data_IF_969049858561
#
_entry.id   IF_969049858561
#
_cell.length_a   1.000
_cell.length_b   1.000
_cell.length_c   1.000
_cell.angle_alpha   90.00
_cell.angle_beta   90.00
_cell.angle_gamma   90.00
#
_symmetry.space_group_name_H-M   'P 1'
#
loop_
_entity.id
_entity.type
_entity.pdbx_description
1 polymer ?
#
# COMPACT_ATOMS: atom_id res chain seq x y z
N UNK A 1 14.52 -54.94 19.19
CA UNK A 1 13.98 -53.92 18.49
C UNK A 1 14.34 -54.18 17.02
N UNK A 2 13.14 -53.84 16.23
CA UNK A 2 13.55 -53.45 14.68
C UNK A 2 14.70 -52.55 14.53
N UNK A 3 15.73 -52.95 13.81
CA UNK A 3 17.03 -51.51 13.36
C UNK A 3 16.51 -50.52 12.51
N UNK A 4 15.56 -51.08 11.44
CA UNK A 4 15.04 -50.46 10.54
C UNK A 4 13.53 -50.12 10.85
N UNK A 5 13.19 -49.12 9.87
CA UNK A 5 11.57 -48.60 9.74
C UNK A 5 11.44 -47.89 10.93
N UNK A 6 10.39 -47.55 11.44
CA UNK A 6 9.76 -46.97 12.49
C UNK A 6 10.05 -47.19 13.96
N UNK A 7 11.59 -46.67 14.72
CA UNK A 7 12.13 -46.79 15.66
C UNK A 7 11.34 -45.59 16.86
N UNK A 8 11.64 -45.68 17.91
CA UNK A 8 11.60 -44.58 19.15
C UNK A 8 12.78 -43.55 18.72
N UNK A 9 13.41 -43.52 17.66
CA UNK A 9 14.83 -42.44 17.50
C UNK A 9 13.83 -41.89 15.98
N UNK A 10 12.87 -42.40 14.95
CA UNK A 10 11.98 -42.00 13.90
C UNK A 10 12.22 -43.04 12.78
N UNK A 11 12.18 -42.78 11.50
CA UNK A 11 12.46 -43.66 10.45
C UNK A 11 13.38 -43.77 10.24
N UNK A 12 14.17 -45.08 10.08
CA UNK A 12 15.21 -45.80 9.94
C UNK A 12 15.73 -46.17 9.04
N UNK A 13 16.03 -45.99 7.29
CA UNK A 13 16.19 -46.44 6.58
C UNK A 13 17.47 -47.11 6.12
N UNK A 14 17.04 -48.03 5.86
CA UNK A 14 18.62 -49.06 5.54
C UNK A 14 19.21 -48.84 4.24
N UNK A 15 20.70 -48.42 3.99
CA UNK A 15 21.73 -48.15 2.85
C UNK A 15 21.15 -49.19 1.88
N UNK A 16 21.65 -48.88 0.90
CA UNK A 16 22.03 -49.59 -0.43
C UNK A 16 22.95 -51.04 0.05
N UNK A 17 24.11 -50.45 0.33
CA UNK A 17 24.99 -51.64 0.58
C UNK A 17 24.39 -52.60 1.58
N UNK A 18 23.73 -52.31 2.81
CA UNK A 18 23.36 -52.76 3.94
C UNK A 18 21.99 -53.90 3.59
N UNK A 19 21.05 -53.16 2.44
CA UNK A 19 19.92 -54.03 1.82
C UNK A 19 20.87 -55.00 1.19
N UNK A 20 22.16 -54.97 0.20
CA UNK A 20 22.49 -56.01 -0.91
C UNK A 20 23.23 -57.34 0.04
N UNK A 21 23.59 -56.73 1.04
CA UNK A 21 24.01 -57.83 2.07
C UNK A 21 23.15 -58.56 2.61
N UNK A 22 22.09 -58.28 2.91
CA UNK A 22 20.90 -58.79 3.48
C UNK A 22 20.02 -59.56 2.35
N UNK A 23 19.78 -59.22 1.24
CA UNK A 23 19.13 -59.82 0.12
C UNK A 23 20.59 -61.22 0.05
N UNK A 24 21.83 -61.03 -0.29
CA UNK A 24 22.78 -62.28 -0.40
C UNK A 24 22.56 -62.83 0.73
N UNK A 25 22.27 -63.03 2.04
CA UNK A 25 22.54 -63.37 3.28
C UNK A 25 21.03 -64.11 3.02
N UNK A 26 19.95 -63.56 2.93
CA UNK A 26 18.66 -64.44 2.48
C UNK A 26 18.63 -65.20 1.33
N UNK A 27 18.77 -65.38 0.20
CA UNK A 27 18.97 -65.90 -0.87
C UNK A 27 19.96 -66.76 -0.78
N UNK A 28 21.23 -67.32 0.24
CA UNK A 28 21.69 -68.16 0.53
C UNK A 28 21.13 -68.62 1.49
N UNK A 29 20.44 -68.72 2.28
CA UNK A 29 19.96 -69.28 3.48
C UNK A 29 18.87 -69.92 2.65
N UNK A 30 17.42 -69.32 1.42
CA UNK A 30 16.86 -70.04 0.71
C UNK A 30 17.39 -71.12 -0.18
N UNK A 31 18.80 -70.70 -0.55
CA UNK A 31 18.97 -72.44 -1.53
C UNK A 31 19.38 -73.36 -0.53
N UNK A 32 20.10 -72.93 0.83
CA UNK A 32 20.40 -74.38 1.48
C UNK A 32 18.60 -74.82 2.39
N UNK A 33 18.18 -74.13 2.16
CA UNK A 33 16.71 -74.90 2.46
C UNK A 33 15.97 -75.55 1.81
N UNK A 34 16.53 -75.18 0.72
CA UNK A 34 15.71 -75.75 -0.90
C UNK A 34 16.85 -77.05 -0.85
N UNK A 35 17.94 -77.18 -0.72
CA UNK A 35 19.04 -78.25 -0.85
C UNK A 35 19.66 -78.41 -2.03
N UNK A 36 20.06 -76.76 -2.55
CA UNK A 36 21.11 -76.21 -3.48
C UNK A 36 21.77 -75.35 -2.88
N UNK A 37 23.09 -76.00 -4.30
CA UNK A 37 24.25 -75.10 -3.49
C UNK A 37 24.59 -73.91 -3.10
N UNK A 38 24.89 -73.27 -2.05
CA UNK A 38 25.15 -71.77 -1.94
C UNK A 38 26.14 -70.50 -1.94
N UNK A 39 27.22 -71.86 -2.15
CA UNK A 39 28.17 -71.40 -2.85
C UNK A 39 28.49 -70.31 -4.25
N UNK A 40 27.35 -69.41 -4.27
CA UNK A 40 26.90 -69.08 -5.61
C UNK A 40 27.89 -67.71 -5.85
N UNK A 41 28.22 -67.09 -6.72
CA UNK A 41 28.88 -65.85 -7.37
C UNK A 41 28.08 -64.94 -7.15
N UNK A 42 28.87 -63.97 -5.92
CA UNK A 42 27.79 -62.95 -5.84
C UNK A 42 28.47 -61.40 -6.02
N UNK A 43 29.76 -61.26 -6.58
CA UNK A 43 30.30 -60.26 -7.60
C UNK A 43 29.26 -59.41 -8.13
N UNK A 44 29.46 -57.94 -8.16
CA UNK A 44 28.71 -57.32 -8.63
C UNK A 44 28.90 -57.63 -10.15
N UNK A 45 29.53 -57.98 -10.84
CA UNK A 45 29.96 -58.05 -12.47
C UNK A 45 29.58 -59.66 -12.82
N UNK A 46 29.09 -60.15 -11.88
CA UNK A 46 28.30 -61.83 -12.16
C UNK A 46 27.01 -61.06 -12.45
N UNK A 47 26.25 -62.09 -13.49
CA UNK A 47 24.73 -62.24 -13.55
C UNK A 47 23.82 -62.51 -12.42
N UNK A 48 24.85 -63.12 -11.71
CA UNK A 48 23.73 -63.32 -10.06
C UNK A 48 23.78 -62.40 -9.27
N UNK A 49 25.39 -61.31 -9.52
CA UNK A 49 24.97 -60.24 -8.65
C UNK A 49 24.43 -59.38 -9.38
N UNK A 50 24.34 -58.61 -10.87
CA UNK A 50 23.26 -57.62 -11.28
C UNK A 50 21.62 -58.21 -10.72
N UNK A 51 21.56 -59.38 -10.90
CA UNK A 51 20.32 -59.72 -10.59
C UNK A 51 19.81 -59.01 -8.92
N UNK A 52 20.91 -59.38 -7.96
CA UNK A 52 20.90 -58.76 -6.49
C UNK A 52 21.16 -57.57 -6.26
N UNK A 53 21.56 -56.98 -7.40
CA UNK A 53 21.56 -55.70 -7.18
C UNK A 53 20.37 -54.88 -8.06
N UNK A 54 20.27 -55.93 -8.84
CA UNK A 54 18.51 -55.29 -9.23
C UNK A 54 17.46 -55.05 -8.21
N UNK A 55 17.35 -56.25 -7.22
CA UNK A 55 16.46 -56.17 -6.14
C UNK A 55 16.51 -55.62 -4.98
N UNK A 56 18.06 -55.80 -4.76
CA UNK A 56 18.46 -54.35 -4.11
C UNK A 56 17.83 -52.67 -3.88
N UNK A 57 18.30 -52.55 -5.13
CA UNK A 57 17.69 -51.71 -5.57
C UNK A 57 16.18 -50.87 -5.64
N UNK A 58 15.54 -52.30 -5.68
CA UNK A 58 14.02 -52.13 -5.91
C UNK A 58 13.92 -52.05 -4.49
N UNK A 59 13.92 -52.68 -3.80
CA UNK A 59 14.03 -52.67 -2.34
C UNK A 59 13.97 -51.69 -1.95
N UNK A 60 15.17 -50.85 -1.93
CA UNK A 60 15.77 -49.64 -1.54
C UNK A 60 14.80 -48.46 -2.05
N UNK A 61 14.06 -48.30 -3.30
CA UNK A 61 12.92 -47.87 -3.81
C UNK A 61 11.65 -47.98 -2.71
N UNK A 62 11.68 -48.81 -2.40
CA UNK A 62 10.41 -49.19 -1.60
C UNK A 62 10.75 -48.62 -0.25
N UNK A 63 11.73 -49.17 -0.01
CA UNK A 63 11.91 -48.47 1.75
C UNK A 63 12.44 -46.84 1.42
N UNK A 64 12.55 -46.09 0.57
CA UNK A 64 12.82 -44.67 0.22
C UNK A 64 10.87 -44.15 0.19
N UNK A 65 9.90 -44.86 -1.13
CA UNK A 65 8.80 -44.40 -0.39
C UNK A 65 8.16 -44.29 0.62
N UNK A 66 8.29 -45.53 1.59
CA UNK A 66 7.63 -46.18 2.95
C UNK A 66 8.09 -44.71 3.72
N UNK A 67 9.66 -44.32 3.56
CA UNK A 67 10.21 -43.17 4.03
C UNK A 67 9.51 -41.72 4.24
N UNK A 68 9.20 -41.69 2.82
CA UNK A 68 8.35 -40.77 1.98
C UNK A 68 6.89 -40.85 3.05
N UNK A 69 6.05 -41.86 2.95
CA UNK A 69 4.51 -42.17 3.22
C UNK A 69 4.75 -41.51 5.08
N UNK A 70 5.95 -41.99 5.77
CA UNK A 70 5.95 -41.82 6.95
C UNK A 70 6.20 -39.87 7.48
N UNK A 71 6.93 -39.59 6.25
CA UNK A 71 6.98 -37.71 6.48
C UNK A 71 5.95 -37.13 5.88
N UNK A 72 5.16 -37.57 5.14
CA UNK A 72 3.99 -37.31 4.50
C UNK A 72 3.00 -36.55 5.65
N UNK A 73 3.05 -37.68 7.16
CA UNK A 73 1.63 -37.55 7.92
C UNK A 73 2.20 -36.75 9.10
N UNK A 74 3.30 -36.15 9.11
CA UNK A 74 3.78 -34.87 10.35
C UNK A 74 4.02 -33.65 9.60
N UNK A 75 3.26 -32.43 9.84
CA UNK A 75 3.57 -31.19 9.39
C UNK A 75 4.35 -30.67 9.64
N UNK A 76 5.47 -31.25 9.90
CA UNK A 76 7.05 -30.49 9.65
C UNK A 76 7.59 -31.04 8.46
N UNK A 77 7.29 -32.03 7.84
CA UNK A 77 8.11 -32.72 6.90
C UNK A 77 6.88 -32.90 5.73
N UNK A 78 5.73 -33.16 5.63
CA UNK A 78 4.77 -33.15 4.70
C UNK A 78 4.73 -32.15 3.73
N UNK A 79 4.33 -31.96 2.72
CA UNK A 79 4.20 -31.05 1.45
C UNK A 79 2.80 -31.21 0.77
N UNK A 80 2.25 -30.06 -0.29
CA UNK A 80 1.15 -30.02 -1.17
C UNK A 80 0.12 -30.86 0.11
N UNK A 81 -1.04 -31.39 -0.47
CA UNK A 81 -1.83 -31.91 0.27
C UNK A 81 -1.67 -32.78 0.96
N UNK A 82 -0.50 -33.44 1.35
CA UNK A 82 -0.07 -34.29 2.36
C UNK A 82 -0.06 -33.37 3.30
N UNK A 83 0.61 -32.48 3.54
CA UNK A 83 0.70 -31.20 4.52
C UNK A 83 -0.79 -30.87 4.83
N UNK A 84 -1.91 -30.35 4.08
CA UNK A 84 -3.29 -30.14 3.73
C UNK A 84 -3.95 -30.58 4.69
N UNK A 85 -4.04 -31.67 4.47
CA UNK A 85 -4.24 -33.35 5.50
C UNK A 85 -4.04 -33.74 6.38
N UNK A 86 -2.85 -33.14 6.80
CA UNK A 86 -1.98 -33.49 8.49
C UNK A 86 -2.61 -32.13 9.03
N UNK A 87 -2.14 -31.00 8.81
CA UNK A 87 -2.62 -29.72 8.87
C UNK A 87 -4.14 -30.04 9.82
N UNK A 88 -5.15 -30.39 8.39
CA UNK A 88 -6.62 -31.18 9.02
C UNK A 88 -7.39 -31.33 10.25
N UNK A 89 -6.09 -31.99 10.33
CA UNK A 89 -6.74 -33.19 11.83
C UNK A 89 -6.54 -31.97 13.12
N UNK A 90 -5.83 -30.79 13.20
CA UNK A 90 -5.94 -29.74 14.13
C UNK A 90 -6.74 -28.53 13.86
N UNK A 91 -7.51 -28.89 12.68
CA UNK A 91 -8.57 -27.72 12.64
C UNK A 91 -7.78 -26.64 11.88
N UNK A 92 -6.96 -26.73 11.30
CA UNK A 92 -5.94 -25.72 10.64
C UNK A 92 -6.15 -26.49 8.70
N UNK A 93 -6.63 -25.47 8.04
CA UNK A 93 -6.77 -25.43 6.92
C UNK A 93 -6.42 -24.18 6.15
N UNK A 94 -5.60 -24.78 4.78
CA UNK A 94 -4.86 -23.61 3.84
C UNK A 94 -5.96 -22.18 3.85
N UNK A 95 -5.14 -20.93 3.61
CA UNK A 95 -6.30 -19.74 3.27
C UNK A 95 -6.38 -19.43 1.86
N UNK A 96 -7.60 -19.46 1.54
CA UNK A 96 -7.91 -19.91 0.24
C UNK A 96 -7.05 -18.07 -0.48
N UNK A 97 -6.80 -18.43 -1.72
CA UNK A 97 -6.38 -17.36 -2.62
C UNK A 97 -7.93 -15.90 -2.99
N UNK A 98 -7.40 -14.78 -2.39
CA UNK A 98 -8.38 -13.42 -2.64
C UNK A 98 -7.79 -12.95 -3.69
N UNK A 99 -8.56 -11.96 -4.65
CA UNK A 99 -8.52 -11.03 -5.22
C UNK A 99 -8.34 -9.74 -4.51
N UNK A 100 -8.08 -8.70 -4.82
CA UNK A 100 -7.83 -7.42 -4.47
C UNK A 100 -8.38 -6.35 -5.46
N UNK A 101 -9.43 -6.09 -4.37
CA UNK A 101 -10.40 -5.20 -4.98
C UNK A 101 -10.76 -3.77 -4.45
N UNK A 102 -10.81 -2.54 -5.32
CA UNK A 102 -11.20 -1.27 -5.08
C UNK A 102 -12.39 -0.81 -6.28
N UNK A 103 -13.02 0.27 -5.81
CA UNK A 103 -14.00 0.68 -5.61
C UNK A 103 -13.25 2.17 -7.24
N UNK A 104 -13.82 1.99 -8.18
CA UNK A 104 -13.09 2.66 -9.42
C UNK A 104 -14.44 4.05 -9.99
N UNK A 105 -14.78 4.53 -10.42
CA UNK A 105 -15.93 5.36 -10.97
C UNK A 105 -15.48 5.42 -12.50
N UNK A 106 -15.94 5.42 -13.27
CA UNK A 106 -16.53 4.70 -14.53
C UNK A 106 -16.93 5.96 -15.19
N UNK A 107 -16.20 6.95 -15.66
CA UNK A 107 -16.47 8.37 -16.07
C UNK A 107 -17.13 8.28 -17.66
N UNK A 108 -18.09 8.71 -18.07
CA UNK A 108 -18.64 8.86 -19.75
C UNK A 108 -19.69 9.33 -19.53
N UNK A 109 -20.36 8.90 -21.05
CA UNK A 109 -22.12 9.58 -21.41
C UNK A 109 -22.77 8.75 -20.87
N UNK A 110 -24.14 9.45 -20.41
CA UNK A 110 -25.01 8.86 -19.82
C UNK A 110 -25.82 7.92 -20.81
N UNK A 111 -25.81 6.58 -19.95
CA UNK A 111 -26.65 5.38 -20.76
C UNK A 111 -25.85 4.29 -21.25
N UNK A 112 -23.81 4.63 -21.07
CA UNK A 112 -23.14 3.80 -21.38
C UNK A 112 -22.68 2.64 -20.33
N UNK A 113 -23.19 1.36 -21.19
CA UNK A 113 -23.05 0.04 -20.24
C UNK A 113 -21.33 0.02 -20.07
N UNK A 114 -20.72 -0.47 -18.47
CA UNK A 114 -19.47 -1.10 -18.77
C UNK A 114 -19.66 -2.42 -18.08
N UNK A 115 -19.35 -3.55 -19.12
CA UNK A 115 -20.12 -4.63 -18.60
C UNK A 115 -18.94 -5.97 -17.86
N UNK A 116 -19.33 -6.28 -16.89
CA UNK A 116 -18.96 -7.25 -16.30
C UNK A 116 -16.87 -7.85 -16.92
N UNK A 117 -15.88 -7.79 -16.08
CA UNK A 117 -14.86 -8.29 -16.94
C UNK A 117 -14.09 -7.49 -18.33
N UNK A 118 -14.97 -5.63 -17.94
CA UNK A 118 -14.15 -4.81 -18.70
C UNK A 118 -12.66 -4.40 -17.85
N UNK A 119 -11.48 -4.47 -18.39
CA UNK A 119 -10.18 -4.24 -18.18
C UNK A 119 -9.99 -2.91 -17.85
N UNK A 120 -8.89 -2.89 -16.95
CA UNK A 120 -8.23 -1.56 -16.32
C UNK A 120 -7.25 -1.48 -16.18
N UNK A 121 -6.34 -0.87 -16.28
CA UNK A 121 -4.69 -0.78 -15.81
C UNK A 121 -4.28 0.12 -14.90
N UNK A 122 -3.74 -0.56 -13.76
CA UNK A 122 -2.88 0.07 -12.90
C UNK A 122 -1.79 1.17 -13.21
N UNK A 123 -1.49 1.99 -13.26
CA UNK A 123 -0.83 2.88 -13.88
C UNK A 123 0.92 2.48 -13.13
N UNK A 124 0.87 2.01 -11.82
CA UNK A 124 1.80 2.13 -11.14
C UNK A 124 2.46 1.16 -11.44
N UNK A 125 2.00 -0.06 -11.42
CA UNK A 125 2.24 -1.89 -11.21
C UNK A 125 2.35 -2.63 -12.64
N UNK A 126 1.52 -1.82 -13.47
CA UNK A 126 1.04 -1.79 -14.95
C UNK A 126 0.24 -3.42 -15.01
N UNK A 127 -0.31 -3.92 -14.09
CA UNK A 127 -0.79 -5.04 -13.97
C UNK A 127 -2.58 -4.65 -14.47
N UNK A 128 -3.00 -5.53 -15.10
CA UNK A 128 -4.64 -5.76 -15.47
C UNK A 128 -5.70 -5.95 -14.11
N UNK A 129 -6.56 -4.82 -13.95
CA UNK A 129 -7.95 -5.50 -13.55
C UNK A 129 -9.03 -5.46 -13.98
N UNK A 130 -10.06 -6.11 -13.73
CA UNK A 130 -11.21 -6.40 -14.07
C UNK A 130 -12.09 -5.45 -13.36
N UNK A 131 -13.62 -5.10 -13.98
CA UNK A 131 -14.75 -4.74 -13.63
C UNK A 131 -15.26 -6.12 -13.46
N UNK A 132 -15.31 -6.35 -11.82
CA UNK A 132 -16.43 -7.76 -10.92
C UNK A 132 -18.06 -7.84 -11.29
N UNK A 133 -18.37 -6.74 -11.70
CA UNK A 133 -19.82 -6.69 -12.18
C UNK A 133 -20.03 -5.45 -13.31
N UNK A 134 -21.66 -5.26 -14.22
CA UNK A 134 -21.78 -4.57 -14.85
C UNK A 134 -22.31 -3.72 -14.03
N UNK A 135 -22.09 -2.36 -15.07
CA UNK A 135 -22.42 -0.77 -14.30
C UNK A 135 -23.37 -0.49 -15.58
N UNK A 136 -23.64 0.75 -15.61
CA UNK A 136 -24.39 1.74 -16.27
C UNK A 136 -23.98 2.95 -16.35
N UNK A 137 -23.31 3.84 -16.70
CA UNK A 137 -23.18 5.25 -16.31
C UNK A 137 -24.14 5.48 -16.53
N UNK A 138 -24.99 6.48 -15.57
CA UNK A 138 -26.22 7.21 -15.65
C UNK A 138 -26.19 8.10 -14.14
N UNK A 139 -27.04 8.66 -14.85
CA UNK A 139 -27.50 10.56 -13.66
C UNK A 139 -28.32 9.76 -12.31
N UNK A 140 -28.94 8.52 -13.10
CA UNK A 140 -29.66 7.99 -11.54
C UNK A 140 -29.07 7.25 -10.72
N UNK A 141 -27.34 6.90 -10.92
CA UNK A 141 -27.08 6.28 -9.81
C UNK A 141 -25.44 7.06 -9.92
N UNK A 142 -25.37 8.26 -9.65
CA UNK A 142 -24.05 8.81 -10.25
C UNK A 142 -22.97 8.66 -8.88
N UNK A 143 -21.91 8.66 -8.85
CA UNK A 143 -21.22 8.78 -7.56
C UNK A 143 -20.05 10.03 -7.73
N UNK A 144 -19.88 10.76 -8.88
CA UNK A 144 -19.29 12.05 -9.16
C UNK A 144 -19.96 12.43 -10.60
N UNK A 145 -19.96 14.10 -10.15
CA UNK A 145 -21.10 14.42 -11.52
C UNK A 145 -20.24 15.90 -10.79
N UNK A 146 -20.17 16.62 -12.10
CA UNK A 146 -19.68 18.31 -12.57
C UNK A 146 -20.82 18.27 -13.36
N UNK A 147 -21.23 19.92 -12.92
CA UNK A 147 -22.48 20.66 -13.53
C UNK A 147 -21.40 21.76 -13.62
N UNK A 148 -21.50 22.56 -15.26
CA UNK A 148 -21.30 23.85 -15.60
C UNK A 148 -22.59 24.53 -16.03
N UNK A 149 -22.70 25.46 -15.32
CA UNK A 149 -23.48 26.48 -15.51
C UNK A 149 -23.34 27.48 -16.73
N UNK A 150 -24.81 27.73 -17.37
CA UNK A 150 -24.44 29.41 -18.42
C UNK A 150 -25.42 30.26 -17.59
N UNK A 151 -24.19 30.88 -17.50
CA UNK A 151 -24.93 32.32 -16.87
C UNK A 151 -25.78 33.13 -17.86
N UNK A 152 -26.91 33.00 -16.29
CA UNK A 152 -27.85 34.13 -16.76
C UNK A 152 -28.61 34.65 -15.70
N UNK A 153 -29.01 35.93 -15.76
CA UNK A 153 -29.28 37.10 -14.86
C UNK A 153 -30.98 36.28 -14.78
N UNK A 154 -31.28 36.83 -13.10
CA UNK A 154 -32.48 36.43 -12.41
C UNK A 154 -33.26 35.01 -12.79
N UNK A 155 -32.16 34.00 -12.89
CA UNK A 155 -32.56 33.03 -13.21
C UNK A 155 -31.96 31.56 -12.13
N UNK A 156 -32.91 30.89 -11.60
CA UNK A 156 -33.05 29.76 -10.79
C UNK A 156 -32.63 28.87 -11.54
N UNK A 157 -31.57 27.92 -10.86
CA UNK A 157 -30.49 27.15 -11.13
C UNK A 157 -30.97 26.06 -10.04
N UNK A 158 -31.45 25.06 -10.73
CA UNK A 158 -32.03 23.87 -9.34
C UNK A 158 -30.73 22.46 -10.05
N UNK A 159 -31.11 22.00 -8.78
CA UNK A 159 -29.83 20.55 -8.40
C UNK A 159 -30.97 19.82 -7.93
N UNK A 160 -31.52 18.93 -8.46
CA UNK A 160 -32.22 17.81 -7.46
C UNK A 160 -31.18 16.16 -7.04
N UNK A 161 -31.23 16.07 -5.96
CA UNK A 161 -30.42 15.21 -5.67
C UNK A 161 -31.42 14.23 -4.47
N UNK A 162 -31.62 13.10 -5.35
CA UNK A 162 -32.61 11.86 -4.20
C UNK A 162 -34.03 12.40 -4.76
N UNK A 163 -34.63 12.96 -5.52
CA UNK A 163 -35.66 14.03 -5.39
C UNK A 163 -35.75 15.06 -4.82
N UNK A 164 -34.78 15.31 -3.76
CA UNK A 164 -34.84 16.86 -3.08
C UNK A 164 -34.06 17.55 -3.82
N UNK A 165 -34.81 19.70 -4.29
CA UNK A 165 -34.17 20.42 -4.93
C UNK A 165 -33.13 20.90 -3.69
N UNK A 166 -32.26 21.50 -4.50
CA UNK A 166 -31.47 22.24 -4.13
C UNK A 166 -31.39 23.57 -4.79
N UNK A 167 -31.78 25.10 -4.72
CA UNK A 167 -31.76 25.80 -5.35
C UNK A 167 -31.25 26.80 -5.20
N UNK A 168 -30.57 27.62 -6.44
CA UNK A 168 -30.04 29.23 -6.28
C UNK A 168 -30.90 30.20 -7.19
N UNK A 169 -31.28 31.68 -6.79
CA UNK A 169 -31.54 31.93 -8.04
C UNK A 169 -30.55 33.52 -7.95
N UNK A 170 -29.93 33.33 -9.29
CA UNK A 170 -29.11 34.88 -9.60
C UNK A 170 -29.44 36.31 -9.61
N UNK A 171 -28.94 37.32 -9.21
CA UNK A 171 -29.69 38.25 -9.40
C UNK A 171 -29.54 39.12 -11.05
N UNK A 172 -29.35 40.45 -11.26
CA UNK A 172 -29.89 40.83 -12.38
C UNK A 172 -28.56 41.20 -13.07
N UNK A 173 -27.21 40.86 -12.20
CA UNK A 173 -25.88 41.22 -12.85
C UNK A 173 -24.73 39.94 -12.67
N UNK A 174 -25.63 38.40 -13.02
CA UNK A 174 -24.69 37.17 -12.51
C UNK A 174 -23.42 37.49 -12.88
N UNK A 175 -22.44 36.32 -11.94
CA UNK A 175 -21.59 36.26 -12.49
C UNK A 175 -21.57 34.49 -12.67
N UNK A 176 -20.47 33.79 -13.18
CA UNK A 176 -20.38 32.29 -12.75
C UNK A 176 -20.18 32.54 -11.74
N UNK A 177 -18.87 33.11 -10.72
CA UNK A 177 -18.75 33.21 -9.29
C UNK A 177 -20.14 32.64 -8.36
N UNK A 178 -20.95 33.73 -8.56
CA UNK A 178 -21.70 33.84 -7.62
C UNK A 178 -22.52 32.85 -7.69
N UNK A 179 -22.68 32.04 -9.04
CA UNK A 179 -24.04 31.00 -9.19
C UNK A 179 -23.36 30.22 -8.76
N UNK A 180 -21.89 29.43 -8.68
CA UNK A 180 -21.02 28.64 -8.47
C UNK A 180 -21.16 28.52 -6.77
N UNK A 181 -21.05 30.23 -5.93
CA UNK A 181 -20.82 30.07 -4.52
C UNK A 181 -22.52 29.92 -4.07
N UNK A 182 -23.43 30.13 -4.71
CA UNK A 182 -24.70 30.02 -4.42
C UNK A 182 -24.91 28.43 -4.56
N UNK A 183 -24.65 27.95 -5.48
CA UNK A 183 -25.16 26.39 -5.35
C UNK A 183 -23.98 25.80 -4.60
N UNK A 184 -23.08 25.92 -4.43
CA UNK A 184 -22.23 25.28 -3.03
C UNK A 184 -22.80 25.93 -2.02
N UNK A 185 -23.69 27.00 -1.53
CA UNK A 185 -23.95 26.79 -0.46
C UNK A 185 -25.53 25.86 -0.27
N UNK A 186 -26.38 26.36 -1.44
CA UNK A 186 -27.11 25.73 -1.32
C UNK A 186 -27.56 23.65 -1.20
N UNK A 187 -26.37 23.28 -1.68
CA UNK A 187 -25.90 21.90 -2.01
C UNK A 187 -25.50 21.82 -0.65
N UNK A 188 -25.14 22.23 0.41
CA UNK A 188 -24.19 22.04 1.53
C UNK A 188 -24.66 21.11 2.44
N UNK A 189 -26.40 21.36 2.67
CA UNK A 189 -27.22 20.52 3.12
C UNK A 189 -27.55 18.79 2.66
N UNK A 190 -26.95 18.76 1.29
CA UNK A 190 -27.54 18.12 0.86
C UNK A 190 -26.14 16.78 1.30
N UNK A 191 -26.63 15.59 0.54
CA UNK A 191 -26.14 13.95 1.27
C UNK A 191 -24.95 13.99 0.18
N UNK A 192 -24.37 14.62 -1.04
CA UNK A 192 -22.92 14.86 -1.74
C UNK A 192 -22.43 15.67 -1.59
N UNK A 193 -21.02 15.83 -1.16
CA UNK A 193 -20.08 16.18 -0.61
C UNK A 193 -19.75 17.39 -2.36
N UNK A 194 -19.97 18.92 -2.04
CA UNK A 194 -19.68 19.91 -3.38
C UNK A 194 -18.91 20.60 -2.96
N UNK A 195 -18.13 20.49 -4.14
CA UNK A 195 -17.21 21.64 -4.17
C UNK A 195 -16.72 22.58 -5.81
N UNK A 196 -16.55 23.58 -6.04
CA UNK A 196 -16.40 24.18 -7.18
C UNK A 196 -14.72 24.19 -7.39
N UNK A 197 -14.21 24.64 -8.52
CA UNK A 197 -13.07 24.87 -9.29
C UNK A 197 -12.78 26.26 -9.85
N UNK A 198 -14.25 27.17 -9.68
CA UNK A 198 -14.34 28.71 -10.27
C UNK A 198 -14.72 28.33 -11.81
N UNK A 199 -14.91 27.08 -12.17
CA UNK A 199 -15.96 26.98 -13.63
C UNK A 199 -17.37 26.00 -13.80
N UNK A 200 -16.90 24.91 -12.54
CA UNK A 200 -17.99 23.77 -12.63
C UNK A 200 -18.46 23.90 -10.95
N UNK A 201 -19.47 23.27 -10.37
CA UNK A 201 -19.63 22.47 -9.38
C UNK A 201 -19.12 20.86 -9.54
N UNK A 202 -18.71 20.25 -8.32
CA UNK A 202 -18.88 18.49 -8.72
C UNK A 202 -19.45 18.40 -7.23
N UNK A 203 -20.48 17.51 -7.20
CA UNK A 203 -21.03 16.35 -6.77
C UNK A 203 -20.42 15.25 -6.50
N UNK A 204 -19.97 14.43 -5.01
CA UNK A 204 -19.23 13.66 -4.91
C UNK A 204 -19.86 12.77 -3.50
N UNK A 205 -20.51 11.27 -4.16
CA UNK A 205 -20.78 10.59 -3.01
C UNK A 205 -20.05 9.67 -2.55
N UNK A 206 -19.52 10.46 -1.18
CA UNK A 206 -18.70 9.55 -0.57
C UNK A 206 -19.24 8.40 0.19
N UNK A 207 -19.67 9.48 1.18
CA UNK A 207 -20.39 8.40 2.11
C UNK A 207 -21.92 7.38 1.71
N UNK A 208 -22.87 7.76 0.99
CA UNK A 208 -23.37 7.03 0.55
C UNK A 208 -23.11 6.12 -1.05
N UNK A 209 -22.03 6.56 -1.66
CA UNK A 209 -21.76 6.00 -3.24
C UNK A 209 -22.36 6.19 -4.10
N UNK A 210 -23.66 6.40 -4.08
CA UNK A 210 -23.82 6.94 -5.36
C UNK A 210 -25.45 7.89 -5.19
N UNK A 211 -26.26 8.37 -6.07
CA UNK A 211 -27.29 9.48 -5.59
C UNK A 211 -28.29 9.34 -7.00
N UNK A 212 -29.41 9.59 -7.10
CA UNK A 212 -29.83 10.18 -8.75
C UNK A 212 -29.35 12.02 -8.55
N UNK A 213 -29.09 12.27 -9.41
CA UNK A 213 -28.93 13.75 -10.04
C UNK A 213 -29.41 14.24 -11.41
N UNK A 214 -30.38 15.03 -10.92
CA UNK A 214 -30.42 15.93 -12.20
C UNK A 214 -30.84 17.18 -12.13
N UNK A 215 -30.50 18.38 -13.21
CA UNK A 215 -30.38 19.57 -12.97
C UNK A 215 -31.36 20.78 -13.99
N UNK A 216 -31.52 21.68 -13.82
CA UNK A 216 -32.23 22.42 -14.50
C UNK A 216 -31.55 22.77 -16.00
N UNK A 217 -31.85 23.26 -17.28
CA UNK A 217 -31.52 23.25 -18.61
C UNK A 217 -30.44 24.51 -18.30
N UNK A 218 -29.88 25.63 -17.78
CA UNK A 218 -29.00 26.17 -17.08
C UNK A 218 -27.63 25.35 -16.81
N UNK A 219 -27.84 24.13 -16.32
CA UNK A 219 -26.65 23.33 -15.93
C UNK A 219 -26.56 22.32 -16.80
N UNK A 220 -25.33 22.49 -17.19
CA UNK A 220 -25.17 21.43 -18.31
C UNK A 220 -23.82 20.36 -17.57
N UNK A 221 -24.38 18.66 -17.51
CA UNK A 221 -23.64 18.04 -17.37
C UNK A 221 -21.61 17.53 -18.22
N UNK A 222 -20.96 18.07 -17.51
CA UNK A 222 -19.30 18.07 -18.21
C UNK A 222 -18.90 16.68 -18.08
N UNK A 223 -18.66 16.21 -16.41
CA UNK A 223 -18.41 14.83 -16.67
C UNK A 223 -19.49 14.17 -15.76
N UNK A 224 -19.75 12.49 -15.97
CA UNK A 224 -20.46 11.85 -15.10
C UNK A 224 -19.94 10.38 -14.99
N UNK A 225 -19.66 10.27 -13.67
CA UNK A 225 -19.06 8.90 -12.94
C UNK A 225 -19.91 8.06 -12.46
N UNK A 226 -20.14 6.89 -12.73
CA UNK A 226 -20.76 5.99 -12.06
C UNK A 226 -19.80 4.77 -11.41
N UNK A 227 -20.09 4.30 -10.05
CA UNK A 227 -18.96 3.52 -9.61
C UNK A 227 -19.10 1.97 -9.53
N UNK A 228 -18.13 1.44 -9.68
CA UNK A 228 -18.44 -0.46 -10.17
C UNK A 228 -16.84 -0.71 -9.51
N UNK A 229 -16.99 -2.06 -8.59
CA UNK A 229 -16.29 -2.73 -8.36
C UNK A 229 -15.04 -2.98 -9.38
N UNK A 230 -13.95 -2.88 -8.96
CA UNK A 230 -12.84 -3.74 -9.83
C UNK A 230 -11.68 -4.72 -8.80
N UNK A 231 -11.40 -5.51 -9.43
CA UNK A 231 -10.99 -6.63 -8.76
C UNK A 231 -9.33 -6.56 -9.62
N UNK A 232 -8.32 -7.57 -9.15
CA UNK A 232 -7.10 -8.05 -9.83
C UNK A 232 -7.71 -9.52 -10.82
N UNK A 233 -6.92 -9.68 -12.48
CA UNK A 233 -7.48 -10.97 -13.12
C UNK A 233 -7.48 -12.18 -12.22
N UNK A 234 -6.16 -12.33 -11.55
CA UNK A 234 -5.60 -13.10 -10.83
C UNK A 234 -6.02 -13.46 -9.16
N UNK A 235 -6.46 -13.90 -8.43
CA UNK A 235 -6.07 -13.40 -6.99
C UNK A 235 -4.50 -13.28 -6.52
N UNK A 236 -4.25 -11.92 -5.92
CA UNK A 236 -3.03 -11.80 -6.41
C UNK A 236 -3.28 -10.60 -4.62
N UNK A 237 -2.33 -10.13 -3.81
CA UNK A 237 -1.94 -9.11 -2.94
C UNK A 237 -1.44 -7.73 -3.35
N UNK A 238 -2.36 -7.11 -4.34
CA UNK A 238 -1.48 -6.14 -4.91
C UNK A 238 -2.68 -4.61 -3.83
N UNK A 239 -1.52 -3.25 -3.26
CA UNK A 239 -2.14 -2.80 -2.81
C UNK A 239 -2.32 -1.72 -4.05
N UNK A 240 -3.43 -0.58 -3.86
CA UNK A 240 -3.80 0.43 -4.44
C UNK A 240 -4.01 1.24 -4.09
N UNK A 241 -3.66 2.78 -4.04
CA UNK A 241 -3.84 3.84 -3.75
C UNK A 241 -4.61 4.91 -4.88
N UNK A 242 -5.47 6.45 -4.28
CA UNK A 242 -5.89 6.53 -5.03
C UNK A 242 -5.42 7.13 -5.84
N UNK A 243 -6.05 7.21 -7.26
CA UNK A 243 -5.54 7.56 -8.97
C UNK A 243 -5.21 6.28 -9.12
N UNK A 244 -4.94 5.23 -8.81
CA UNK A 244 -3.85 4.13 -9.49
C UNK A 244 -4.35 3.64 -10.69
N UNK A 245 -5.72 3.06 -10.50
CA UNK A 245 -6.77 2.62 -11.58
C UNK A 245 -7.16 3.63 -12.43
N UNK A 246 -6.56 4.09 -13.29
CA UNK A 246 -6.63 5.24 -14.47
C UNK A 246 -6.68 4.83 -15.82
N UNK A 247 -6.25 3.93 -16.13
CA UNK A 247 -5.89 3.21 -17.90
C UNK A 247 -7.18 2.52 -18.38
N UNK A 248 -8.25 3.05 -19.27
CA UNK A 248 -9.13 2.15 -19.60
C UNK A 248 -7.77 1.04 -20.42
N UNK A 249 -8.38 -0.37 -20.73
CA UNK A 249 -7.83 -1.23 -21.87
C UNK A 249 -8.96 -1.88 -22.45
N UNK A 250 -9.96 -2.11 -21.80
CA UNK A 250 -11.05 -2.34 -22.65
C UNK A 250 -12.37 -1.10 -23.92
N UNK A 251 -11.60 -1.24 -24.77
CA UNK A 251 -12.67 -0.02 -25.14
C UNK A 251 -14.22 0.02 -25.12
N UNK A 252 -14.90 0.68 -24.69
CA UNK A 252 -16.30 0.59 -24.86
C UNK A 252 -16.38 1.95 -25.05
N UNK A 253 -17.59 2.35 -26.29
CA UNK A 253 -17.94 3.45 -26.91
C UNK A 253 -18.27 4.12 -25.91
N UNK A 254 -18.26 5.75 -25.66
CA UNK A 254 -18.96 6.28 -24.60
C UNK A 254 -17.87 6.36 -23.49
N UNK A 255 -17.52 4.95 -23.32
CA UNK A 255 -16.49 5.15 -21.88
C UNK A 255 -15.30 6.04 -22.11
N UNK A 256 -14.89 7.34 -21.42
CA UNK A 256 -14.04 7.97 -21.21
C UNK A 256 -12.87 8.08 -20.51
N UNK A 257 -13.14 7.64 -19.33
CA UNK A 257 -12.18 7.64 -18.37
C UNK A 257 -12.69 6.43 -16.75
N UNK A 258 -11.27 6.69 -16.24
CA UNK A 258 -11.58 5.87 -14.68
C UNK A 258 -10.94 6.18 -14.18
N UNK A 259 -11.22 6.04 -12.53
CA UNK A 259 -10.09 6.42 -11.47
C UNK A 259 -10.81 6.15 -10.22
N UNK A 260 -10.26 5.03 -9.41
CA UNK A 260 -10.52 5.21 -7.82
C UNK A 260 -9.92 6.57 -7.13
N UNK A 261 -11.03 6.65 -6.34
CA UNK A 261 -10.76 7.69 -5.00
C UNK A 261 -10.57 7.59 -3.92
N UNK A 262 -10.36 6.04 -3.83
CA UNK A 262 -10.15 5.24 -2.28
C UNK A 262 -9.25 4.12 -2.32
N UNK A 263 -8.80 4.14 -0.92
CA UNK A 263 -7.09 2.66 -1.77
C UNK A 263 -8.52 1.67 -1.64
N UNK A 264 -7.51 0.72 -2.27
CA UNK A 264 -8.58 -0.81 -2.53
C UNK A 264 -7.92 -1.58 -1.45
N UNK A 265 -8.29 -3.24 -0.86
CA UNK A 265 -8.65 -4.13 -0.46
C UNK A 265 -7.59 -4.79 -0.76
N UNK A 266 -6.44 -4.92 -0.22
CA UNK A 266 -5.55 -5.92 -1.00
C UNK A 266 -6.03 -7.52 -0.32
N UNK A 267 -5.71 -8.19 -1.78
CA UNK A 267 -6.12 -10.01 -1.35
C UNK A 267 -4.51 -10.29 -1.49
N UNK A 268 -4.96 -11.92 -1.96
CA UNK A 268 -3.58 -12.83 -1.14
C UNK A 268 -3.19 -14.08 -2.34
N UNK A 269 -2.19 -14.35 -2.78
CA UNK A 269 -1.77 -15.72 -3.35
C UNK A 269 -2.62 -16.55 -2.58
N UNK A 270 -2.60 -17.68 -2.81
CA UNK A 270 -2.77 -18.81 -2.34
C UNK A 270 -0.99 -19.37 -1.34
N UNK A 271 -1.52 -19.38 0.29
CA UNK A 271 -0.57 -19.61 1.03
C UNK A 271 0.10 -20.44 0.55
N UNK A 272 1.48 -20.39 0.29
CA UNK A 272 2.33 -21.67 0.42
C UNK A 272 2.74 -22.33 1.79
N UNK A 273 3.29 -23.77 1.27
CA UNK A 273 3.72 -24.84 2.49
C UNK A 273 4.36 -24.10 3.54
N UNK A 274 5.27 -23.23 3.33
CA UNK A 274 6.50 -22.49 4.35
C UNK A 274 5.59 -21.82 5.44
N UNK A 275 4.37 -20.66 4.62
CA UNK A 275 3.94 -19.51 5.15
C UNK A 275 2.97 -20.68 6.09
N UNK A 276 2.38 -21.75 5.48
CA UNK A 276 0.72 -22.74 6.30
C UNK A 276 1.49 -23.23 7.71
N UNK A 277 2.80 -23.62 7.17
CA UNK A 277 3.66 -25.05 8.39
C UNK A 277 3.93 -23.36 9.58
N UNK A 278 4.20 -21.84 9.01
CA UNK A 278 4.33 -21.37 10.02
C UNK A 278 3.02 -20.81 11.05
N UNK A 279 2.04 -20.75 10.42
CA UNK A 279 0.78 -20.31 10.93
C UNK A 279 0.54 -21.65 11.36
N UNK A 280 0.84 -22.98 11.38
CA UNK A 280 0.27 -23.94 11.51
C UNK A 280 1.15 -23.79 13.55
N UNK A 281 2.35 -23.66 13.54
CA UNK A 281 2.73 -23.23 15.06
C UNK A 281 2.01 -22.50 15.71
N UNK A 282 1.33 -20.91 15.23
CA UNK A 282 0.62 -20.50 16.22
C UNK A 282 -0.87 -20.70 16.08
N UNK A 283 -1.63 -21.59 14.98
CA UNK A 283 -2.75 -21.75 14.96
C UNK A 283 -3.17 -22.85 15.84
N UNK A 284 -2.66 -23.93 16.43
CA UNK A 284 -3.02 -25.05 17.10
C UNK A 284 -3.31 -24.50 18.36
N UNK A 285 -2.83 -23.64 18.94
CA UNK A 285 -3.32 -23.27 20.62
C UNK A 285 -4.67 -22.35 19.87
N UNK A 286 -5.12 -21.99 19.14
CA UNK A 286 -6.93 -21.09 18.91
C UNK A 286 -7.52 -21.97 18.91
N UNK A 287 -7.74 -23.70 18.89
CA UNK A 287 -8.44 -24.62 19.66
C UNK A 287 -9.30 -24.13 21.18
N UNK A 288 -7.89 -24.08 21.74
CA UNK A 288 -8.32 -23.91 23.34
C UNK A 288 -8.90 -22.60 23.62
N UNK A 289 -8.64 -21.73 22.43
CA UNK A 289 -9.11 -20.20 22.56
C UNK A 289 -10.40 -18.95 21.88
N UNK A 290 -11.26 -20.50 21.19
CA UNK A 290 -12.49 -20.22 20.79
C UNK A 290 -13.57 -21.05 21.54
N UNK A 291 -12.75 -21.18 22.80
CA UNK A 291 -14.29 -21.88 23.66
C UNK A 291 -14.91 -20.29 24.31
N UNK A 292 -15.98 -19.88 24.51
CA UNK A 292 -16.83 -18.57 24.83
C UNK A 292 -16.53 -17.95 26.02
N UNK A 293 -15.61 -18.43 27.13
CA UNK A 293 -14.49 -17.64 28.21
C UNK A 293 -13.28 -16.90 27.23
N UNK A 294 -12.83 -17.88 26.45
CA UNK A 294 -11.27 -17.27 25.36
C UNK A 294 -12.12 -16.34 24.30
N UNK A 295 -12.79 -16.37 24.11
CA UNK A 295 -13.39 -15.64 22.15
C UNK A 295 -13.77 -13.98 23.43
N UNK A 296 -14.03 -13.58 24.43
CA UNK A 296 -14.15 -12.49 24.92
C UNK A 296 -12.75 -11.81 25.72
N UNK A 297 -11.88 -12.50 26.00
CA UNK A 297 -10.69 -11.74 26.35
C UNK A 297 -9.54 -11.29 24.69
N UNK A 298 -9.66 -12.73 24.19
CA UNK A 298 -9.01 -12.32 22.70
C UNK A 298 -9.46 -11.19 22.35
N UNK A 299 -10.86 -11.07 21.67
CA UNK A 299 -11.44 -9.36 21.27
C UNK A 299 -11.05 -8.77 22.34
N UNK A 300 -11.22 -8.58 23.38
CA UNK A 300 -10.68 -7.45 24.16
C UNK A 300 -9.34 -6.86 24.13
N UNK A 301 -8.07 -8.20 23.79
CA UNK A 301 -6.31 -7.81 23.33
C UNK A 301 -6.53 -7.41 22.43
N UNK A 302 -7.34 -7.88 21.27
CA UNK A 302 -7.33 -7.28 19.88
C UNK A 302 -8.02 -5.93 19.65
N UNK A 303 -8.80 -5.55 20.23
CA UNK A 303 -9.53 -4.21 20.39
C UNK A 303 -8.82 -3.37 21.07
N UNK A 304 -7.92 -3.51 21.94
CA UNK A 304 -6.95 -3.03 22.76
C UNK A 304 -5.34 -2.37 22.34
N UNK A 305 -5.35 -3.48 21.68
CA UNK A 305 -4.19 -3.41 20.37
C UNK A 305 -4.76 -2.56 19.81
N UNK A 306 -5.54 -2.40 18.48
CA UNK A 306 -5.94 -1.84 17.53
C UNK A 306 -5.78 -0.49 18.16
N UNK A 307 -6.96 -0.13 19.44
CA UNK A 307 -7.38 0.84 19.94
C UNK A 307 -5.71 1.51 20.33
N UNK A 308 -4.43 0.60 20.95
CA UNK A 308 -3.10 1.32 20.72
C UNK A 308 -2.69 1.59 19.50
N UNK A 309 -2.60 1.01 18.80
CA UNK A 309 -2.06 1.68 17.47
C UNK A 309 -2.59 2.44 16.61
N UNK A 310 -3.89 2.93 17.07
CA UNK A 310 -4.41 4.03 16.39
C UNK A 310 -4.11 4.76 16.89
N UNK A 311 -3.94 5.16 18.61
CA UNK A 311 -3.61 6.24 19.34
C UNK A 311 -2.02 6.17 19.25
N UNK A 312 -1.52 5.19 18.66
CA UNK A 312 0.14 5.57 18.09
C UNK A 312 0.36 6.25 16.97
N UNK A 313 -0.62 5.76 16.12
CA UNK A 313 -0.60 6.61 14.87
C UNK A 313 -1.16 7.96 14.77
N UNK A 314 -1.76 8.32 15.92
CA UNK A 314 -2.25 9.84 15.97
C UNK A 314 -1.60 10.55 16.46
N UNK A 315 -0.83 10.18 17.55
CA UNK A 315 0.24 10.92 18.23
C UNK A 315 1.55 11.29 17.39
N UNK A 316 2.43 10.29 16.62
CA UNK A 316 2.71 10.01 15.35
C UNK A 316 2.65 11.57 14.28
N UNK A 317 1.23 11.37 14.11
CA UNK A 317 0.74 12.63 12.89
C UNK A 317 0.57 13.95 14.01
N UNK A 318 0.31 13.89 14.91
CA UNK A 318 0.13 15.20 15.85
C UNK A 318 2.04 15.58 16.29
N UNK A 319 2.92 15.06 16.31
CA UNK A 319 4.24 15.12 16.46
C UNK A 319 4.92 15.53 15.03
N UNK A 320 4.55 15.26 13.84
CA UNK A 320 4.91 15.50 12.38
C UNK A 320 4.39 16.77 12.26
N UNK A 321 3.18 16.92 12.14
CA UNK A 321 2.47 18.35 12.17
C UNK A 321 2.69 19.85 13.46
N UNK A 322 3.47 19.43 14.39
CA UNK A 322 3.95 20.21 15.41
C UNK A 322 5.38 20.93 14.92
N UNK A 323 6.20 19.48 14.34
CA UNK A 323 7.65 20.14 13.98
C UNK A 323 7.64 20.29 12.68
N UNK A 324 6.79 20.28 11.90
CA UNK A 324 6.31 21.04 10.65
C UNK A 324 5.76 22.97 10.81
N UNK A 325 5.34 22.75 11.81
CA UNK A 325 4.95 23.81 12.53
C UNK A 325 5.96 24.87 12.96
N UNK A 326 6.81 23.99 13.75
CA UNK A 326 7.97 24.74 14.42
C UNK A 326 9.00 24.83 13.33
N UNK A 327 9.45 23.72 12.13
CA UNK A 327 9.51 24.87 11.21
C UNK A 327 9.78 25.63 10.59
N UNK A 328 8.00 25.78 9.68
CA UNK A 328 7.42 27.35 9.32
C UNK A 328 8.02 28.29 10.10
N UNK A 329 7.84 28.30 11.48
CA UNK A 329 7.98 29.63 12.79
C UNK A 329 9.45 29.90 12.26
N UNK A 330 10.67 28.85 12.34
CA UNK A 330 11.84 29.19 12.42
C UNK A 330 12.64 29.60 10.46
N UNK A 331 11.56 29.29 9.81
CA UNK A 331 11.87 30.03 8.45
C UNK A 331 11.23 31.26 7.97
N UNK A 332 9.59 31.68 8.96
CA UNK A 332 9.63 33.02 9.27
C UNK A 332 10.45 33.96 10.32
N UNK A 333 11.19 33.68 10.91
CA UNK A 333 11.95 34.41 11.99
C UNK A 333 13.42 34.98 10.95
N UNK A 334 13.84 33.26 10.40
CA UNK A 334 14.91 33.82 9.45
C UNK A 334 14.73 34.74 8.44
N UNK A 335 13.65 34.69 7.52
CA UNK A 335 12.76 35.61 6.60
C UNK A 335 13.10 37.24 7.25
N UNK A 336 12.78 37.54 8.52
CA UNK A 336 12.28 38.22 9.51
C UNK A 336 13.51 39.24 9.70
N UNK A 337 14.72 38.19 9.99
CA UNK A 337 15.90 38.41 10.39
C UNK A 337 16.99 39.08 9.04
N UNK A 338 16.55 38.21 7.52
CA UNK A 338 17.07 38.82 6.18
C UNK A 338 16.71 40.24 5.99
N UNK A 339 15.37 40.41 6.38
CA UNK A 339 14.34 41.41 5.77
C UNK A 339 15.00 42.89 6.93
N UNK A 340 15.51 42.44 8.22
CA UNK A 340 15.84 43.53 9.27
C UNK A 340 17.49 43.59 9.33
N UNK A 341 18.46 42.69 8.75
CA UNK A 341 19.71 43.14 7.82
C UNK A 341 20.01 43.69 6.33
N UNK A 342 18.61 43.89 5.31
CA UNK A 342 18.57 44.58 4.30
C UNK A 342 18.80 46.09 4.45
N UNK A 343 17.41 45.85 5.34
CA UNK A 343 17.10 47.56 5.73
C UNK A 343 18.06 47.84 6.40
N UNK A 344 18.82 47.73 7.16
CA UNK A 344 20.08 48.00 7.83
C UNK A 344 21.24 48.40 6.56
N UNK A 345 21.65 47.29 5.82
CA UNK A 345 22.51 47.62 5.26
C UNK A 345 21.64 49.09 4.02
N UNK A 346 20.78 49.24 3.96
CA UNK A 346 20.61 50.52 2.53
C UNK A 346 20.57 51.97 3.77
N UNK A 347 19.89 51.82 5.23
CA UNK A 347 20.41 52.88 5.93
C UNK A 347 21.73 53.36 5.83
N UNK A 348 22.71 52.44 5.85
CA UNK A 348 23.97 52.64 6.27
C UNK A 348 24.66 52.76 4.81
N UNK A 349 23.95 52.78 3.99
CA UNK A 349 24.33 52.99 2.38
C UNK A 349 23.76 54.68 2.22
N UNK A 350 22.54 55.19 3.13
CA UNK A 350 22.17 56.11 2.69
C UNK A 350 23.19 57.29 3.08
N UNK A 351 23.59 57.01 4.65
CA UNK A 351 24.54 57.45 5.41
C UNK A 351 25.77 57.72 4.82
N UNK A 352 26.34 56.96 3.98
CA UNK A 352 27.61 57.02 3.22
C UNK A 352 27.36 57.99 1.92
N UNK A 353 25.84 57.86 1.83
CA UNK A 353 25.62 58.99 0.45
C UNK A 353 25.34 60.15 1.31
N UNK A 354 25.56 60.97 2.10
CA UNK A 354 25.03 62.12 2.81
C UNK A 354 25.93 62.71 2.35
N UNK A 355 26.03 64.38 1.98
CA UNK A 355 26.91 65.01 1.94
C UNK A 355 28.23 65.17 3.35
N UNK A 356 29.02 64.51 2.64
CA UNK A 356 30.83 64.76 3.29
C UNK A 356 30.88 66.45 3.37
N UNK A 357 31.08 67.39 4.60
CA UNK A 357 31.45 68.36 5.15
C UNK A 357 32.84 68.82 4.06
N UNK A 358 32.54 69.75 3.30
CA UNK A 358 33.84 70.29 2.22
C UNK A 358 35.13 70.71 3.19
N UNK A 359 34.80 70.57 4.42
CA UNK A 359 36.47 71.12 4.95
C UNK A 359 37.68 69.96 5.71
N UNK A 360 37.80 69.46 4.70
CA UNK A 360 39.27 68.72 4.52
C UNK A 360 40.12 68.49 3.33
N UNK A 361 40.13 69.57 2.73
CA UNK A 361 40.84 69.31 2.06
C UNK A 361 42.20 69.32 1.76
N UNK A 362 43.20 67.82 2.23
CA UNK A 362 44.19 67.22 2.51
C UNK A 362 44.92 66.75 2.43
N UNK A 363 45.18 66.05 1.28
CA UNK A 363 46.47 64.61 1.19
C UNK A 363 45.83 63.32 0.56
N UNK A 364 46.74 63.70 -0.74
CA UNK A 364 46.81 62.14 -1.26
C UNK A 364 46.53 60.81 -1.47
N UNK A 365 46.21 60.29 -2.53
CA UNK A 365 46.31 58.87 -3.43
C UNK A 365 45.89 57.78 -2.73
N UNK A 366 44.73 57.38 -2.49
CA UNK A 366 44.65 56.39 -2.49
C UNK A 366 43.12 55.12 -2.49
N UNK A 367 42.98 55.20 -4.24
CA UNK A 367 42.23 54.58 -4.73
C UNK A 367 42.27 52.70 -3.89
N UNK A 368 43.96 52.44 -2.98
CA UNK A 368 43.65 50.96 -2.53
C UNK A 368 43.47 50.99 -0.95
N UNK A 369 42.65 52.51 -0.97
CA UNK A 369 42.39 52.31 0.80
C UNK A 369 40.96 51.86 0.42
N UNK A 370 40.46 52.63 -0.31
CA UNK A 370 38.76 52.03 -0.81
C UNK A 370 38.16 50.69 -1.20
N UNK A 371 39.60 50.25 -2.12
CA UNK A 371 39.42 49.09 -2.36
C UNK A 371 39.59 47.83 -1.15
N UNK A 372 40.34 47.86 -0.06
CA UNK A 372 40.81 47.11 0.71
C UNK A 372 39.44 47.53 1.71
N UNK A 373 38.90 48.47 2.00
CA UNK A 373 37.65 48.81 2.85
C UNK A 373 36.54 47.40 2.19
N UNK A 374 36.06 47.98 0.77
CA UNK A 374 35.41 47.69 0.17
C UNK A 374 35.50 45.82 0.06
N UNK A 375 36.70 45.33 0.45
CA UNK A 375 37.35 44.00 0.31
C UNK A 375 37.35 43.31 1.91
N UNK A 376 36.55 44.54 2.58
CA UNK A 376 36.50 44.16 4.27
C UNK A 376 35.15 43.84 4.45
N UNK A 377 34.22 44.76 3.69
CA UNK A 377 32.74 44.91 3.51
C UNK A 377 32.47 43.38 3.09
N UNK A 378 32.73 42.91 1.84
CA UNK A 378 32.56 41.83 0.60
C UNK A 378 32.89 40.63 2.20
N UNK A 379 33.98 40.66 2.74
CA UNK A 379 34.45 39.47 3.67
C UNK A 379 33.26 39.19 4.39
N UNK A 380 33.74 40.24 5.54
CA UNK A 380 32.46 40.01 6.69
C UNK A 380 31.14 39.94 5.45
N UNK A 381 30.11 40.51 4.77
CA UNK A 381 29.26 40.34 4.59
C UNK A 381 28.94 38.71 3.79
N UNK A 382 30.20 38.18 3.20
CA UNK A 382 30.30 36.96 3.52
C UNK A 382 30.02 35.72 4.02
N UNK A 383 31.06 36.69 5.72
CA UNK A 383 31.17 35.82 6.88
C UNK A 383 29.80 35.38 7.35
N UNK A 384 28.83 36.83 7.55
CA UNK A 384 27.38 36.69 8.02
C UNK A 384 26.60 36.29 7.41
N UNK A 385 26.68 35.99 6.03
CA UNK A 385 25.69 35.24 5.17
C UNK A 385 25.85 33.07 5.03
N UNK A 386 27.30 33.03 5.49
CA UNK A 386 27.58 31.51 5.68
C UNK A 386 27.39 31.68 7.39
N UNK A 387 27.43 32.68 8.24
CA UNK A 387 27.17 31.99 9.56
C UNK A 387 25.29 32.03 9.88
N UNK A 388 24.68 32.46 9.11
CA UNK A 388 23.64 32.44 8.71
C UNK A 388 22.76 31.05 8.33
N UNK A 389 23.31 30.09 7.26
CA UNK A 389 23.39 28.75 6.75
C UNK A 389 23.71 28.00 8.17
N UNK A 390 24.69 28.28 8.30
CA UNK A 390 24.81 27.03 9.76
C UNK A 390 24.36 27.44 10.99
N UNK A 391 23.15 28.99 11.22
CA UNK A 391 22.10 28.35 12.06
C UNK A 391 21.01 28.02 11.65
N UNK A 392 20.48 28.28 10.49
CA UNK A 392 19.53 27.43 9.93
C UNK A 392 19.70 26.19 9.64
N UNK A 393 20.70 25.81 9.20
CA UNK A 393 20.91 24.43 9.39
C UNK A 393 20.75 23.23 10.70
N UNK A 394 21.54 24.24 11.64
CA UNK A 394 21.59 23.59 13.17
C UNK A 394 20.17 23.70 13.88
N UNK A 395 19.31 24.71 13.77
CA UNK A 395 17.65 24.52 13.84
C UNK A 395 16.88 24.05 13.04
N UNK A 396 17.42 23.36 11.92
CA UNK A 396 16.48 22.29 11.26
C UNK A 396 17.08 21.29 12.01
N UNK A 397 18.57 20.29 12.09
CA UNK A 397 19.11 19.54 12.44
C UNK A 397 18.38 19.48 14.44
N UNK A 398 17.85 20.56 14.76
CA UNK A 398 17.44 20.57 16.33
C UNK A 398 15.83 20.33 16.44
N UNK A 399 15.49 20.58 15.45
CA UNK A 399 13.64 20.71 15.66
C UNK A 399 13.75 18.99 14.88
N UNK A 400 14.49 18.34 13.66
CA UNK A 400 14.41 17.15 13.51
C UNK A 400 14.74 16.07 14.89
N UNK A 401 15.89 17.25 15.56
CA UNK A 401 16.32 15.78 17.18
C UNK A 401 15.27 15.70 18.07
N UNK A 402 14.45 16.66 18.05
CA UNK A 402 13.03 16.53 19.13
C UNK A 402 12.15 16.27 18.99
N UNK A 403 12.03 15.83 17.18
CA UNK A 403 10.75 15.36 16.84
C UNK A 403 11.26 13.95 17.08
N UNK A 404 12.23 13.24 16.64
CA UNK A 404 12.53 11.92 16.77
C UNK A 404 12.89 11.53 18.46
N UNK A 405 13.04 11.94 19.48
CA UNK A 405 13.43 12.21 20.79
C UNK A 405 11.73 12.10 21.43
N UNK A 406 10.86 13.00 20.87
CA UNK A 406 9.47 12.97 21.21
C UNK A 406 8.69 11.59 20.76
N UNK A 407 8.87 11.76 19.59
CA UNK A 407 8.59 9.79 18.91
C UNK A 407 9.18 8.64 19.48
N UNK A 408 10.14 8.72 20.23
CA UNK A 408 11.18 7.67 20.93
C UNK A 408 10.35 7.48 22.46
N UNK A 409 10.17 8.61 22.85
CA UNK A 409 9.28 8.60 24.02
C UNK A 409 7.48 8.30 24.13
N UNK A 410 7.32 8.40 22.77
CA UNK A 410 6.09 8.35 22.74
C UNK A 410 5.67 6.82 22.67
N UNK A 411 6.26 5.81 22.82
CA UNK A 411 6.89 4.21 22.46
C UNK A 411 7.08 3.48 23.95
N UNK A 412 7.03 4.38 24.91
CA UNK A 412 7.66 3.77 26.44
C UNK A 412 6.36 4.02 27.10
#
# INVERSE_FOLDING_TARGET
MAEYGVTPAGFVRPRLPEIRVEVIAALRANLRAKGLPDDIETRPDSVMGVLIDTFADREAALWEMGEGVYYAMYPGSASGTSLDRAVAFSGVSRLAAERSKCYVIAYGLQGTPVLAGAQIRNRVTQTLWETAQAVTISALAAADVRLVPTVQNDATYTVTVNGVDYSYTSDAVATIGDILAGLVAALAAGPMQVSSDGSAIRLLAVDIGEAAVSATANLSVATLGSRVLAQTIDPAGEAVEPGDLNTIVTLVDGWQSVTNLVSGSVGRGTETDAELRRRYQTGVFRFGAATLPSIAPNIQREVSGRAAEQRRWTAREEIINDAKTQAAVAAADADRARAASERLRQQVARLRAGPGDPAAAGGSQGQSGADTLDLLVRLLSGLDEAGRDVSGFADHLRVAGLACERACDSLR
#
